data_IF_070112626838
#
_entry.id   IF_070112626838
#
_cell.length_a   1.000
_cell.length_b   1.000
_cell.length_c   1.000
_cell.angle_alpha   90.00
_cell.angle_beta   90.00
_cell.angle_gamma   90.00
#
_symmetry.space_group_name_H-M   'P 1'
#
loop_
_entity.id
_entity.type
_entity.pdbx_description
1 polymer ?
#
# COMPACT_ATOMS: atom_id res chain seq x y z
N UNK A 1 9.49 -20.88 17.37
CA UNK A 1 9.94 -19.54 16.66
C UNK A 1 10.98 -18.87 17.19
N UNK A 2 11.25 -19.32 18.34
CA UNK A 2 12.86 -19.04 19.10
C UNK A 2 14.21 -19.55 18.40
N UNK A 3 13.90 -21.07 18.08
CA UNK A 3 14.98 -21.89 17.58
C UNK A 3 14.94 -21.43 15.80
N UNK A 4 14.07 -20.79 15.21
CA UNK A 4 14.00 -20.10 14.02
C UNK A 4 14.43 -18.65 13.73
N UNK A 5 14.44 -17.75 14.55
CA UNK A 5 14.93 -17.17 14.95
C UNK A 5 16.48 -17.15 15.13
N UNK A 6 16.85 -17.80 15.97
CA UNK A 6 18.01 -18.06 16.39
C UNK A 6 19.05 -18.76 14.73
N UNK A 7 18.38 -19.88 14.24
CA UNK A 7 18.86 -20.17 12.96
C UNK A 7 19.15 -18.86 11.96
N UNK A 8 17.92 -17.71 11.57
CA UNK A 8 18.18 -16.82 10.50
C UNK A 8 19.32 -15.77 11.35
N UNK A 9 19.28 -15.92 12.34
CA UNK A 9 20.27 -15.03 12.95
C UNK A 9 22.03 -15.21 13.13
N UNK A 10 22.15 -16.36 13.16
CA UNK A 10 23.65 -17.17 12.97
C UNK A 10 23.98 -16.89 11.41
N UNK A 11 23.26 -17.42 10.20
CA UNK A 11 23.48 -17.45 8.88
C UNK A 11 23.53 -15.83 8.39
N UNK A 12 25.40 -15.40 8.49
CA UNK A 12 25.41 -14.26 7.86
C UNK A 12 25.80 -14.21 6.20
N UNK A 13 24.80 -15.45 5.28
CA UNK A 13 24.89 -15.76 4.35
C UNK A 13 24.49 -14.91 3.37
N UNK A 14 25.43 -13.83 2.31
CA UNK A 14 24.33 -13.40 1.80
C UNK A 14 23.39 -14.07 0.69
N UNK A 15 22.29 -13.84 0.20
CA UNK A 15 21.19 -14.00 -0.60
C UNK A 15 22.06 -14.20 -1.37
N UNK A 16 21.38 -15.90 -2.00
CA UNK A 16 21.71 -16.39 -3.13
C UNK A 16 21.03 -15.88 -4.69
N UNK A 17 22.28 -15.71 -5.71
CA UNK A 17 21.88 -15.38 -7.16
C UNK A 17 20.28 -16.03 -7.48
N UNK A 18 19.24 -15.09 -8.00
CA UNK A 18 18.17 -16.30 -9.04
C UNK A 18 18.84 -16.75 -9.96
N UNK A 19 18.52 -18.24 -10.15
CA UNK A 19 18.91 -18.92 -11.29
C UNK A 19 17.16 -19.40 -11.85
N UNK A 20 16.81 -19.40 -12.82
CA UNK A 20 15.73 -20.09 -13.86
C UNK A 20 15.56 -21.10 -12.80
N UNK A 21 16.11 -22.33 -12.37
CA UNK A 21 15.74 -23.04 -11.36
C UNK A 21 14.93 -23.02 -10.30
N UNK A 22 15.66 -21.80 -9.94
CA UNK A 22 14.96 -21.08 -8.78
C UNK A 22 15.16 -20.08 -8.39
N UNK A 23 13.79 -18.97 -9.48
CA UNK A 23 13.74 -17.77 -8.85
C UNK A 23 13.84 -17.04 -7.59
N UNK A 24 13.08 -18.00 -6.58
CA UNK A 24 13.37 -17.60 -5.25
C UNK A 24 14.31 -17.60 -4.59
N UNK A 25 15.43 -18.03 -5.02
CA UNK A 25 16.60 -18.21 -4.36
C UNK A 25 17.05 -17.01 -3.39
N UNK A 26 17.09 -15.61 -3.80
CA UNK A 26 17.29 -14.43 -3.21
C UNK A 26 16.15 -14.02 -2.14
N UNK A 27 14.99 -14.67 -1.66
CA UNK A 27 14.20 -14.41 -1.17
C UNK A 27 13.90 -15.36 0.23
N UNK A 28 14.90 -16.53 -0.02
CA UNK A 28 14.43 -17.72 0.84
C UNK A 28 14.16 -17.34 2.13
N UNK A 29 14.78 -16.53 2.86
CA UNK A 29 14.88 -15.97 4.14
C UNK A 29 13.32 -15.19 4.56
N UNK A 30 13.23 -14.50 4.06
CA UNK A 30 11.29 -13.67 3.48
C UNK A 30 10.47 -14.96 3.80
N UNK A 31 10.38 -15.67 2.78
CA UNK A 31 9.44 -16.76 2.63
C UNK A 31 9.44 -17.58 3.75
N UNK A 32 10.43 -18.24 4.11
CA UNK A 32 10.71 -19.19 5.21
C UNK A 32 9.95 -18.37 7.00
N UNK A 33 10.20 -16.78 6.74
CA UNK A 33 9.71 -15.98 7.79
C UNK A 33 7.98 -16.49 7.82
N UNK A 34 7.56 -15.65 6.41
CA UNK A 34 6.02 -15.53 6.21
C UNK A 34 5.35 -17.59 6.36
N UNK A 35 6.01 -18.52 5.88
CA UNK A 35 5.67 -19.78 6.12
C UNK A 35 5.57 -19.94 7.50
N UNK A 36 6.67 -19.95 8.47
CA UNK A 36 6.30 -19.84 9.90
C UNK A 36 5.13 -19.33 10.30
N UNK A 37 4.92 -17.69 10.17
CA UNK A 37 3.43 -17.02 10.29
C UNK A 37 2.32 -17.17 9.88
N UNK A 38 1.92 -18.13 9.12
CA UNK A 38 0.48 -18.59 8.27
C UNK A 38 0.32 -19.42 8.77
N UNK A 39 0.52 -20.02 9.96
CA UNK A 39 -0.41 -20.59 11.22
C UNK A 39 -1.04 -19.70 11.87
N UNK A 40 -0.42 -19.03 12.29
CA UNK A 40 -0.73 -17.45 12.98
C UNK A 40 -1.58 -16.94 12.85
N UNK A 41 -1.16 -16.37 11.37
CA UNK A 41 -2.10 -15.49 10.98
C UNK A 41 -3.37 -15.78 10.44
N UNK A 42 -3.14 -17.27 9.87
CA UNK A 42 -4.66 -18.09 9.86
C UNK A 42 -5.59 -18.32 11.55
N UNK A 43 -4.88 -18.62 11.96
CA UNK A 43 -5.82 -18.98 13.67
C UNK A 43 -6.56 -17.65 14.27
N UNK A 44 -5.56 -16.55 13.42
CA UNK A 44 -6.56 -15.04 14.16
C UNK A 44 -6.91 -14.26 13.21
N UNK A 45 -7.35 -14.90 11.92
CA UNK A 45 -8.27 -14.63 10.76
C UNK A 45 -7.27 -13.41 9.89
N UNK A 46 -6.77 -13.19 10.35
CA UNK A 46 -5.77 -12.02 9.38
C UNK A 46 -5.35 -12.33 8.02
N UNK A 47 -5.69 -11.66 6.83
CA UNK A 47 -4.86 -12.26 5.76
C UNK A 47 -4.28 -11.64 4.96
N UNK A 48 -3.43 -11.78 3.94
CA UNK A 48 -2.18 -11.40 3.26
C UNK A 48 -2.28 -11.13 1.66
N UNK A 49 -2.32 -9.37 1.50
CA UNK A 49 -1.74 -9.50 0.06
C UNK A 49 -0.04 -9.23 0.07
N UNK A 50 0.08 -9.99 -0.94
CA UNK A 50 1.65 -10.11 -0.96
C UNK A 50 2.58 -8.71 -2.05
N UNK A 51 3.64 -8.16 -1.78
CA UNK A 51 3.33 -7.38 -2.59
C UNK A 51 4.70 -7.39 -2.82
N UNK A 52 5.07 -7.48 -4.33
CA UNK A 52 6.95 -7.22 -5.00
C UNK A 52 7.00 -6.04 -5.01
N UNK A 53 8.08 -5.48 -3.79
CA UNK A 53 8.34 -3.83 -3.43
C UNK A 53 9.86 -4.07 -4.41
N UNK A 54 10.94 -4.30 -4.14
CA UNK A 54 12.29 -4.33 -4.38
C UNK A 54 12.21 -5.89 -4.81
N UNK A 55 12.44 -6.12 -6.06
CA UNK A 55 12.92 -7.17 -6.78
C UNK A 55 14.63 -7.19 -6.82
N UNK A 56 14.67 -9.01 -7.15
CA UNK A 56 16.07 -9.10 -7.49
C UNK A 56 16.61 -8.51 -9.03
N UNK A 57 17.60 -7.52 -8.42
CA UNK A 57 18.14 -6.92 -10.21
C UNK A 57 17.55 -6.23 -10.23
N UNK A 58 16.67 -5.08 -9.15
CA UNK A 58 15.96 -3.74 -9.40
C UNK A 58 17.20 -2.55 -9.28
N UNK A 59 17.06 -1.41 -9.64
CA UNK A 59 18.03 -0.84 -9.29
C UNK A 59 18.24 -0.24 -7.94
N UNK A 60 19.36 -0.07 -6.99
CA UNK A 60 19.00 0.64 -5.85
C UNK A 60 18.66 1.82 -5.90
N UNK A 61 17.98 1.97 -4.94
CA UNK A 61 17.15 3.68 -5.00
C UNK A 61 15.55 3.61 -5.27
N UNK A 62 14.92 4.43 -5.28
CA UNK A 62 13.10 4.80 -5.21
C UNK A 62 13.04 5.54 -6.50
N UNK A 63 12.51 4.53 -7.53
CA UNK A 63 12.12 5.07 -9.05
C UNK A 63 11.13 6.51 -8.86
N UNK A 64 10.76 6.42 -7.99
CA UNK A 64 9.31 7.65 -8.14
C UNK A 64 9.91 8.87 -7.72
N UNK A 65 11.53 8.95 -7.28
CA UNK A 65 12.00 10.14 -7.14
C UNK A 65 12.99 10.35 -7.47
N UNK A 66 13.26 9.20 -8.74
CA UNK A 66 14.56 9.21 -9.73
C UNK A 66 13.45 9.32 -10.94
N UNK A 67 13.71 10.81 -12.04
CA UNK A 67 12.57 10.88 -12.79
C UNK A 67 13.23 10.24 -14.30
N UNK A 68 14.88 10.30 -14.04
CA UNK A 68 15.31 9.12 -15.30
C UNK A 68 15.35 7.81 -15.35
N UNK A 69 14.41 7.21 -14.51
CA UNK A 69 14.78 6.15 -14.71
C UNK A 69 13.46 5.34 -14.90
N UNK A 70 13.18 3.90 -15.51
CA UNK A 70 12.41 2.96 -15.47
C UNK A 70 12.26 2.06 -14.96
N UNK A 71 11.02 1.61 -14.14
CA UNK A 71 11.08 0.41 -13.59
C UNK A 71 11.09 -0.71 -13.97
N UNK A 72 12.22 -1.56 -14.66
CA UNK A 72 12.27 -2.35 -15.56
C UNK A 72 12.71 -3.24 -14.55
N UNK A 73 12.10 -4.33 -14.31
CA UNK A 73 12.58 -5.88 -14.32
C UNK A 73 12.26 -7.23 -14.88
N UNK A 74 13.10 -7.29 -15.08
CA UNK A 74 12.64 -8.74 -16.39
C UNK A 74 12.75 -10.02 -15.35
N UNK A 75 13.13 -9.99 -13.85
CA UNK A 75 13.12 -11.44 -13.41
C UNK A 75 11.29 -11.44 -12.71
N UNK A 76 10.84 -10.72 -12.83
CA UNK A 76 9.12 -10.39 -12.15
C UNK A 76 8.42 -11.21 -12.86
N UNK A 77 8.16 -12.14 -13.84
CA UNK A 77 7.21 -12.76 -14.41
C UNK A 77 8.07 -14.08 -13.63
N UNK A 78 9.47 -14.75 -13.46
CA UNK A 78 9.56 -16.11 -13.20
C UNK A 78 9.21 -15.59 -11.54
N UNK A 79 9.82 -14.33 -10.86
CA UNK A 79 9.30 -14.44 -9.62
C UNK A 79 7.85 -14.80 -9.18
N UNK A 80 7.25 -14.10 -10.26
CA UNK A 80 5.34 -14.59 -9.87
C UNK A 80 4.77 -15.42 -10.48
N UNK A 81 5.78 -16.58 -11.23
CA UNK A 81 5.68 -17.99 -11.41
C UNK A 81 6.02 -18.90 -10.48
N UNK A 82 7.09 -18.30 -9.56
CA UNK A 82 7.68 -19.60 -8.31
C UNK A 82 6.43 -19.28 -7.02
N UNK A 83 6.71 -17.89 -6.85
CA UNK A 83 5.17 -17.35 -5.62
C UNK A 83 4.19 -18.13 -5.67
N UNK A 84 3.32 -18.05 -7.12
CA UNK A 84 1.99 -18.23 -7.09
C UNK A 84 2.37 -19.65 -7.24
N UNK A 85 3.18 -20.56 -7.76
CA UNK A 85 3.24 -22.27 -7.36
C UNK A 85 3.32 -22.09 -6.12
N UNK A 86 4.31 -21.77 -5.32
CA UNK A 86 4.60 -22.00 -3.89
C UNK A 86 2.93 -21.96 -2.81
N UNK A 87 2.04 -20.82 -2.95
CA UNK A 87 1.14 -20.41 -2.15
C UNK A 87 -0.05 -21.01 -2.95
N UNK A 88 -0.33 -21.17 -3.97
CA UNK A 88 -2.00 -21.42 -4.53
C UNK A 88 -2.90 -22.19 -3.75
N UNK A 89 -2.57 -22.90 -2.70
CA UNK A 89 -2.74 -23.49 -1.96
C UNK A 89 -3.30 -22.95 -0.24
N UNK A 90 -2.05 -21.64 -0.33
CA UNK A 90 -2.63 -21.25 1.28
C UNK A 90 -3.47 -19.90 1.11
N UNK A 91 -5.08 -20.37 1.87
CA UNK A 91 -5.95 -19.59 2.15
C UNK A 91 -5.17 -18.31 2.81
N UNK A 92 -4.46 -18.06 3.05
CA UNK A 92 -4.13 -16.47 4.29
C UNK A 92 -3.55 -15.47 3.33
N UNK A 93 -2.97 -15.55 1.78
CA UNK A 93 -2.69 -15.33 1.03
C UNK A 93 -3.41 -15.05 -0.45
N UNK A 94 -4.82 -13.87 0.32
CA UNK A 94 -5.89 -13.81 -0.73
C UNK A 94 -5.06 -12.84 -1.94
N UNK A 95 -4.22 -12.09 -2.13
CA UNK A 95 -4.11 -11.39 -3.19
C UNK A 95 -2.15 -11.11 -3.48
N UNK A 96 -1.80 -11.15 -4.51
CA UNK A 96 -1.04 -10.63 -4.94
C UNK A 96 -0.92 -9.46 -5.67
N UNK A 97 -0.08 -8.16 -5.15
CA UNK A 97 0.24 -6.82 -5.25
C UNK A 97 1.54 -7.17 -6.53
N UNK A 98 1.34 -6.57 -7.54
CA UNK A 98 2.44 -7.34 -8.86
C UNK A 98 3.54 -6.42 -8.96
N UNK A 99 3.65 -5.32 -8.40
CA UNK A 99 4.42 -4.26 -8.23
C UNK A 99 4.37 -3.22 -7.49
N UNK A 100 4.53 -2.71 -5.96
CA UNK A 100 4.85 -2.00 -5.43
C UNK A 100 5.22 -0.51 -6.39
N UNK A 101 4.19 1.17 -6.43
CA UNK A 101 5.00 2.30 -6.70
C UNK A 101 4.93 1.67 -8.53
N UNK A 102 5.08 1.24 -9.23
CA UNK A 102 5.47 0.73 -10.69
C UNK A 102 5.51 2.30 -11.41
N UNK A 103 7.02 2.62 -11.51
CA UNK A 103 7.27 4.08 -11.94
C UNK A 103 7.62 4.13 -13.10
N UNK A 104 7.56 5.22 -14.20
CA UNK A 104 8.37 5.13 -15.59
C UNK A 104 8.05 7.00 -15.97
N UNK A 105 9.35 7.13 -16.62
CA UNK A 105 9.35 8.38 -17.19
C UNK A 105 7.84 9.27 -17.59
N UNK A 106 7.78 8.62 -18.63
CA UNK A 106 6.17 9.04 -18.74
C UNK A 106 5.42 8.04 -19.42
N UNK A 107 3.80 7.68 -19.57
CA UNK A 107 2.84 7.09 -20.29
C UNK A 107 3.56 6.51 -21.07
N UNK A 108 4.59 6.82 -22.35
CA UNK A 108 4.53 6.36 -23.42
C UNK A 108 5.38 4.88 -23.10
N UNK A 109 6.55 5.23 -21.49
CA UNK A 109 7.22 4.29 -21.53
C UNK A 109 6.73 3.15 -20.71
N UNK A 110 5.44 3.69 -19.70
CA UNK A 110 4.69 2.88 -19.34
C UNK A 110 3.83 1.64 -19.95
N UNK A 111 3.34 2.43 -21.01
CA UNK A 111 2.57 1.76 -22.07
C UNK A 111 4.08 0.13 -22.54
N UNK A 112 4.93 1.03 -22.97
CA UNK A 112 5.89 -0.15 -23.43
C UNK A 112 6.35 -1.22 -22.14
N UNK A 113 6.52 -0.62 -21.06
CA UNK A 113 7.63 -1.50 -20.15
C UNK A 113 6.54 -2.41 -19.66
N UNK A 114 5.07 -1.88 -19.43
CA UNK A 114 4.23 -2.44 -17.89
C UNK A 114 2.99 -3.13 -18.73
N UNK A 115 2.57 -2.08 -19.48
CA UNK A 115 1.26 -2.36 -20.26
C UNK A 115 1.67 -3.45 -21.15
N UNK A 116 2.70 -3.72 -21.54
CA UNK A 116 3.14 -4.48 -22.88
C UNK A 116 3.71 -5.55 -22.62
N UNK A 117 4.59 -5.59 -21.49
CA UNK A 117 5.39 -6.69 -21.12
C UNK A 117 5.23 -6.84 -19.47
N UNK A 118 5.97 -6.32 -18.88
CA UNK A 118 5.81 -7.09 -17.57
C UNK A 118 4.68 -7.41 -16.83
N UNK A 119 3.48 -6.80 -16.85
CA UNK A 119 2.44 -6.88 -16.45
C UNK A 119 1.55 -8.27 -17.19
N UNK A 120 1.47 -8.21 -18.50
CA UNK A 120 0.49 -9.40 -19.26
C UNK A 120 1.44 -10.70 -18.91
N UNK A 121 2.88 -10.78 -18.60
CA UNK A 121 3.78 -12.00 -18.76
C UNK A 121 3.81 -12.15 -17.13
N UNK A 122 3.53 -11.15 -16.45
CA UNK A 122 3.19 -12.02 -14.63
C UNK A 122 2.02 -12.15 -14.18
N UNK A 123 0.36 -12.21 -14.85
CA UNK A 123 -0.42 -11.99 -15.10
C UNK A 123 -0.61 -13.77 -15.25
N UNK A 124 -0.13 -13.59 -16.81
CA UNK A 124 0.09 -14.88 -17.69
C UNK A 124 0.59 -15.69 -16.30
N UNK A 125 1.89 -16.16 -16.17
CA UNK A 125 2.61 -16.97 -15.19
C UNK A 125 1.91 -16.74 -13.95
N UNK A 126 0.92 -16.00 -13.43
CA UNK A 126 0.31 -16.35 -12.13
C UNK A 126 -0.97 -16.94 -12.23
N UNK A 127 -1.59 -17.04 -13.79
CA UNK A 127 -3.00 -17.77 -13.93
C UNK A 127 -2.31 -19.02 -14.48
N UNK A 128 -1.56 -19.13 -14.89
CA UNK A 128 -0.86 -20.78 -15.51
C UNK A 128 -0.98 -21.93 -13.92
N UNK A 129 -0.74 -21.21 -12.87
CA UNK A 129 -0.36 -21.87 -11.35
C UNK A 129 -1.65 -21.42 -10.36
N UNK A 130 -2.50 -20.44 -10.59
CA UNK A 130 -3.32 -20.12 -9.44
C UNK A 130 -4.47 -19.26 -10.38
N UNK A 131 -5.63 -19.65 -10.22
CA UNK A 131 -6.76 -18.60 -10.84
C UNK A 131 -7.60 -18.42 -10.28
N UNK A 132 -7.44 -18.45 -8.85
CA UNK A 132 -8.12 -18.22 -7.60
C UNK A 132 -7.57 -16.71 -6.78
N UNK A 133 -6.31 -16.80 -7.04
CA UNK A 133 -5.64 -15.19 -6.08
C UNK A 133 -6.22 -14.12 -6.71
N UNK A 134 -6.61 -13.42 -6.07
CA UNK A 134 -7.05 -11.88 -6.25
C UNK A 134 -5.40 -11.08 -6.71
N UNK A 135 -5.45 -10.47 -7.66
CA UNK A 135 -4.22 -9.43 -8.60
C UNK A 135 -4.52 -8.25 -7.78
N UNK A 136 -3.91 -7.29 -7.29
CA UNK A 136 -3.81 -6.27 -7.02
C UNK A 136 -2.65 -5.45 -7.77
N UNK A 137 -3.26 -4.17 -8.91
CA UNK A 137 -2.90 -3.71 -10.33
C UNK A 137 -2.93 -2.39 -9.32
N UNK A 138 -1.30 -1.62 -9.38
CA UNK A 138 -1.08 -0.24 -9.29
C UNK A 138 -1.03 0.40 -10.44
N UNK A 139 -1.12 1.81 -10.53
CA UNK A 139 -1.08 2.67 -11.78
C UNK A 139 0.40 2.93 -12.11
N UNK A 140 1.11 2.80 -12.98
CA UNK A 140 2.13 3.83 -13.51
C UNK A 140 1.58 4.76 -14.42
N UNK A 141 2.12 5.85 -14.41
CA UNK A 141 3.74 6.24 -14.40
C UNK A 141 4.07 6.67 -13.34
N UNK A 142 3.05 7.26 -12.20
CA UNK A 142 3.17 8.28 -11.22
C UNK A 142 2.85 7.40 -9.94
N UNK A 143 4.26 6.56 -9.43
CA UNK A 143 3.96 5.70 -8.40
C UNK A 143 2.62 5.12 -7.64
N UNK A 144 1.60 4.86 -8.51
CA UNK A 144 0.22 4.24 -8.26
C UNK A 144 -0.34 5.60 -8.00
N UNK A 145 -0.24 6.56 -7.60
CA UNK A 145 -1.46 7.73 -7.14
C UNK A 145 -2.60 8.26 -8.04
N UNK A 146 -3.19 8.44 -7.56
CA UNK A 146 -4.85 8.29 -7.83
C UNK A 146 -4.48 8.89 -9.39
N UNK A 147 -4.24 10.00 -9.80
CA UNK A 147 -4.11 10.17 -11.47
C UNK A 147 -3.76 9.24 -12.41
N UNK A 148 -3.17 8.50 -11.72
CA UNK A 148 -2.49 7.00 -12.91
C UNK A 148 -3.71 6.49 -13.45
N UNK A 149 -5.07 6.88 -13.00
CA UNK A 149 -6.20 5.86 -13.06
C UNK A 149 -6.64 6.64 -14.68
N UNK A 150 -6.10 7.78 -15.08
CA UNK A 150 -5.94 8.35 -16.48
C UNK A 150 -5.71 7.35 -17.70
N UNK A 151 -4.93 6.55 -16.97
CA UNK A 151 -3.98 5.67 -17.95
C UNK A 151 -4.54 4.07 -18.11
N UNK A 152 -4.70 3.64 -17.06
CA UNK A 152 -4.64 2.73 -16.04
C UNK A 152 -5.92 1.81 -17.45
N UNK A 153 -5.62 0.23 -18.21
CA UNK A 153 -6.61 0.03 -18.95
C UNK A 153 -7.61 -0.66 -18.02
N UNK A 154 -8.40 -1.17 -18.44
CA UNK A 154 -9.42 -2.63 -18.18
C UNK A 154 -8.61 -3.95 -18.27
N UNK A 155 -8.52 -4.81 -17.49
CA UNK A 155 -8.26 -5.87 -17.92
C UNK A 155 -9.30 -7.07 -17.70
N UNK A 156 -8.94 -7.49 -18.63
CA UNK A 156 -9.72 -8.79 -19.00
C UNK A 156 -9.81 -9.79 -18.07
N UNK A 157 -9.37 -9.76 -16.68
CA UNK A 157 -9.44 -10.75 -15.65
C UNK A 157 -10.81 -10.87 -14.34
N UNK A 158 -11.19 -11.15 -14.27
CA UNK A 158 -12.37 -11.33 -13.04
C UNK A 158 -11.55 -11.23 -11.81
N UNK A 159 -10.54 -11.48 -11.67
CA UNK A 159 -9.40 -11.01 -10.13
C UNK A 159 -9.29 -10.28 -9.74
N UNK A 160 -9.10 -8.82 -10.53
CA UNK A 160 -8.56 -7.67 -10.75
C UNK A 160 -8.57 -6.81 -9.61
N UNK A 161 -8.47 -5.91 -8.78
CA UNK A 161 -8.08 -4.86 -7.74
C UNK A 161 -7.47 -4.03 -8.53
N UNK A 162 -8.25 -2.65 -8.27
CA UNK A 162 -7.28 -1.65 -8.85
C UNK A 162 -6.57 -1.15 -7.61
N UNK A 163 -6.09 -0.54 -7.85
CA UNK A 163 -5.17 -0.10 -6.63
C UNK A 163 -4.38 1.35 -6.45
N UNK A 164 -4.53 2.43 -5.60
CA UNK A 164 -3.79 3.64 -5.67
C UNK A 164 -3.41 3.87 -4.25
N UNK A 165 -2.42 4.74 -3.92
CA UNK A 165 -2.00 5.54 -2.93
C UNK A 165 -2.20 6.96 -2.52
N UNK A 166 -2.67 7.51 -1.57
CA UNK A 166 -3.42 8.25 -1.08
C UNK A 166 -2.41 9.19 -0.11
N UNK A 167 -2.01 10.26 -0.28
CA UNK A 167 -1.23 11.08 0.55
C UNK A 167 -0.92 12.69 -0.03
N UNK A 168 -2.11 12.92 -0.57
CA UNK A 168 -2.66 14.16 -0.71
C UNK A 168 -2.67 15.15 0.41
N UNK A 169 -2.32 16.41 1.18
CA UNK A 169 -1.01 17.05 0.18
C UNK A 169 0.43 16.20 0.46
N UNK A 170 0.89 16.10 -0.61
CA UNK A 170 2.07 15.34 -0.17
C UNK A 170 3.19 15.78 0.73
N UNK A 171 3.14 17.34 0.70
CA UNK A 171 4.06 18.15 1.58
C UNK A 171 3.53 17.89 2.98
N UNK A 172 2.39 17.83 3.41
CA UNK A 172 1.80 17.93 4.49
C UNK A 172 1.89 16.31 5.22
N UNK A 173 1.69 15.29 4.44
CA UNK A 173 1.73 14.15 4.76
C UNK A 173 2.77 13.78 5.01
N UNK A 174 4.20 14.40 4.02
CA UNK A 174 5.69 13.91 4.48
C UNK A 174 6.45 14.91 4.87
N UNK A 175 5.54 16.07 5.63
CA UNK A 175 6.75 17.05 6.40
C UNK A 175 7.57 16.63 6.94
N UNK A 176 8.79 17.09 6.81
CA UNK A 176 9.99 16.88 8.00
C UNK A 176 10.51 15.51 7.51
N UNK A 177 10.13 14.93 6.62
CA UNK A 177 10.79 13.87 6.37
C UNK A 177 12.13 13.74 5.06
N UNK A 178 13.24 13.63 5.90
CA UNK A 178 14.37 14.30 4.81
C UNK A 178 14.52 13.54 3.53
N UNK A 179 14.59 12.33 3.95
CA UNK A 179 14.41 11.74 2.30
C UNK A 179 13.97 11.88 1.21
N UNK A 180 12.37 12.82 1.69
CA UNK A 180 11.87 13.28 0.48
C UNK A 180 11.35 14.81 0.70
N UNK A 181 11.62 14.96 1.53
CA UNK A 181 11.82 16.60 1.46
C UNK A 181 13.39 16.70 1.59
N UNK A 182 13.89 16.95 -0.05
CA UNK A 182 14.96 17.25 -0.56
C UNK A 182 15.86 18.43 -0.23
N UNK A 183 14.85 19.87 0.05
CA UNK A 183 14.95 20.83 -0.15
C UNK A 183 14.61 21.73 1.01
N UNK A 184 15.47 23.13 1.40
CA UNK A 184 14.69 23.71 2.30
C UNK A 184 15.12 23.34 3.86
N UNK A 185 14.77 24.32 5.11
CA UNK A 185 13.96 24.43 6.01
C UNK A 185 13.41 22.86 6.75
N UNK A 186 13.85 22.45 7.75
CA UNK A 186 12.82 21.64 8.11
C UNK A 186 11.14 21.82 8.28
N UNK A 187 10.93 21.05 7.58
CA UNK A 187 9.04 21.07 7.49
C UNK A 187 8.26 20.18 8.82
N UNK A 188 8.77 19.85 9.89
CA UNK A 188 7.87 19.02 10.89
C UNK A 188 6.37 20.14 11.30
N UNK A 189 5.70 20.41 11.61
CA UNK A 189 4.85 21.13 12.28
C UNK A 189 4.95 22.46 11.46
N UNK A 190 5.17 22.78 9.94
CA UNK A 190 4.99 23.44 9.34
C UNK A 190 3.80 23.91 8.49
N UNK A 191 2.74 22.83 8.42
CA UNK A 191 1.77 22.47 7.66
C UNK A 191 0.50 21.94 8.44
N UNK A 192 -1.02 22.51 8.02
CA UNK A 192 -1.79 22.21 9.35
C UNK A 192 -3.01 21.47 8.32
N UNK A 193 -3.85 20.76 8.70
CA UNK A 193 -4.67 20.11 7.79
C UNK A 193 -5.52 20.66 8.62
N UNK A 194 -7.21 20.88 8.21
CA UNK A 194 -7.23 21.65 7.09
C UNK A 194 -6.78 22.84 6.98
N UNK A 195 -5.83 23.36 6.16
CA UNK A 195 -4.75 24.39 6.20
C UNK A 195 -4.25 24.49 4.64
N UNK A 196 -2.98 25.27 4.98
CA UNK A 196 -2.17 25.70 3.83
C UNK A 196 -0.66 24.61 3.59
N UNK A 197 -1.14 24.17 2.52
CA UNK A 197 0.37 23.23 2.35
C UNK A 197 0.78 23.12 0.68
N UNK A 198 1.84 23.47 0.13
CA UNK A 198 2.22 22.66 -0.96
C UNK A 198 1.54 21.82 -1.71
N UNK A 199 1.34 21.27 -2.54
CA UNK A 199 1.08 19.74 -3.18
C UNK A 199 1.94 19.17 -2.84
N UNK A 200 3.69 19.63 -3.28
CA UNK A 200 4.76 18.44 -3.58
C UNK A 200 5.56 19.31 -2.65
N UNK A 201 6.83 18.92 -1.75
CA UNK A 201 7.81 19.75 -1.48
C UNK A 201 8.40 20.82 -2.45
N UNK A 202 8.94 22.09 -1.92
CA UNK A 202 9.34 22.78 -2.59
C UNK A 202 8.14 23.92 -4.21
N UNK A 203 6.75 23.28 -3.34
CA UNK A 203 5.83 23.99 -4.60
C UNK A 203 4.96 25.18 -3.75
N UNK A 204 4.34 25.98 -4.40
CA UNK A 204 3.45 26.70 -3.97
C UNK A 204 2.42 26.52 -3.29
N UNK A 205 2.34 27.21 -1.81
CA UNK A 205 0.98 26.77 -0.90
C UNK A 205 -0.73 26.59 -1.13
N UNK A 206 -1.44 25.85 -1.19
CA UNK A 206 -2.94 26.54 -1.49
C UNK A 206 -3.72 25.44 -0.22
N UNK A 207 -4.64 25.89 -0.20
CA UNK A 207 -5.34 25.46 1.09
C UNK A 207 -6.17 23.70 0.81
N UNK A 208 -5.78 22.90 1.72
CA UNK A 208 -6.68 21.85 0.99
C UNK A 208 -7.17 21.78 3.11
N UNK A 209 -8.68 20.72 2.13
CA UNK A 209 -9.73 20.72 3.26
C UNK A 209 -10.28 19.47 2.57
N UNK A 210 -10.96 18.28 2.92
CA UNK A 210 -11.57 17.48 2.44
C UNK A 210 -11.99 17.46 1.15
N UNK A 211 -12.56 18.53 0.82
CA UNK A 211 -12.84 18.32 -0.76
C UNK A 211 -12.00 18.73 -1.52
N UNK A 212 -10.71 19.29 -1.51
CA UNK A 212 -9.85 19.31 -1.83
C UNK A 212 -8.44 17.88 -2.32
N UNK A 213 -8.91 17.26 -0.72
CA UNK A 213 -8.34 15.86 -0.95
C UNK A 213 -9.38 14.95 -2.15
N UNK A 214 -10.48 14.64 -1.50
CA UNK A 214 -11.79 14.27 -2.42
C UNK A 214 -10.92 14.46 -4.07
N UNK A 215 -10.94 15.72 -4.33
CA UNK A 215 -10.57 15.76 -5.89
C UNK A 215 -9.61 15.42 -6.29
N UNK A 216 -8.67 15.24 -5.56
CA UNK A 216 -7.09 14.11 -6.37
C UNK A 216 -7.73 12.53 -6.95
N UNK A 217 -8.64 12.21 -6.18
CA UNK A 217 -9.37 10.84 -6.79
C UNK A 217 -10.00 11.13 -7.92
N UNK A 218 -10.55 12.27 -8.39
CA UNK A 218 -11.22 12.42 -9.98
C UNK A 218 -10.75 11.35 -11.10
N UNK A 219 -9.73 10.78 -11.01
CA UNK A 219 -9.13 9.76 -11.98
C UNK A 219 -10.09 8.95 -11.75
N UNK A 220 -10.18 8.26 -10.48
CA UNK A 220 -10.65 7.28 -9.97
C UNK A 220 -11.91 6.80 -10.26
N UNK A 221 -12.53 8.38 -10.10
CA UNK A 221 -14.17 8.24 -10.18
C UNK A 221 -14.42 8.16 -11.26
N UNK A 222 -13.85 8.74 -12.56
CA UNK A 222 -13.72 8.72 -14.33
C UNK A 222 -14.11 7.22 -14.33
N UNK A 223 -12.43 6.20 -14.00
CA UNK A 223 -12.27 5.15 -14.06
C UNK A 223 -13.61 4.03 -13.89
N UNK A 224 -13.90 4.59 -12.38
CA UNK A 224 -15.00 3.39 -11.62
C UNK A 224 -16.49 3.55 -12.70
N UNK A 225 -16.64 5.03 -13.29
CA UNK A 225 -18.00 5.39 -13.68
C UNK A 225 -17.82 5.03 -15.00
N UNK A 226 -16.10 4.51 -15.65
CA UNK A 226 -16.06 3.82 -17.31
C UNK A 226 -16.06 2.24 -16.87
N UNK A 227 -15.76 1.95 -15.56
CA UNK A 227 -15.93 0.26 -15.33
C UNK A 227 -16.58 0.05 -13.84
N UNK A 228 -18.27 0.06 -14.06
CA UNK A 228 -18.93 -0.06 -12.67
C UNK A 228 -18.00 -1.67 -12.16
N UNK A 229 -17.77 -2.15 -12.54
CA UNK A 229 -17.65 -3.38 -11.77
C UNK A 229 -16.07 -3.57 -11.46
N UNK A 230 -15.37 -2.59 -11.40
CA UNK A 230 -13.89 -2.30 -10.94
C UNK A 230 -13.89 -2.64 -9.59
N UNK A 231 -12.93 -3.37 -9.26
CA UNK A 231 -12.69 -3.26 -7.16
C UNK A 231 -11.47 -2.44 -7.08
N UNK A 232 -12.17 -1.30 -6.16
CA UNK A 232 -10.99 -0.03 -5.74
C UNK A 232 -10.42 -0.20 -4.57
N UNK A 233 -8.70 -0.34 -4.56
CA UNK A 233 -8.65 -0.72 -3.03
C UNK A 233 -7.25 0.74 -2.77
N UNK A 234 -7.68 1.56 -1.64
CA UNK A 234 -6.66 2.15 -1.28
C UNK A 234 -4.93 1.56 -0.02
N UNK A 235 -4.33 1.03 -1.20
CA UNK A 235 -3.14 0.10 -1.11
C UNK A 235 -2.62 1.00 -0.05
N UNK A 236 -2.58 2.21 0.04
CA UNK A 236 -1.60 2.48 0.78
C UNK A 236 -2.13 4.41 0.89
N UNK A 237 -2.13 4.61 2.38
CA UNK A 237 -2.45 6.23 2.85
C UNK A 237 -2.00 6.25 4.78
N UNK A 238 -1.42 7.53 4.70
CA UNK A 238 -0.93 8.30 5.90
C UNK A 238 -0.41 9.33 6.21
N UNK A 239 -0.16 9.94 6.68
CA UNK A 239 0.14 11.24 7.38
C UNK A 239 1.59 11.17 8.54
N UNK A 240 2.09 11.68 8.56
CA UNK A 240 3.28 11.77 9.32
C UNK A 240 2.59 12.48 11.24
N UNK A 241 3.43 11.17 11.68
CA UNK A 241 2.54 11.56 13.18
C UNK A 241 3.24 12.54 13.86
N UNK A 242 3.90 13.92 13.31
CA UNK A 242 3.89 15.20 13.70
C UNK A 242 3.58 16.37 13.57
N UNK A 243 2.08 15.85 12.03
CA UNK A 243 1.76 16.97 11.28
C UNK A 243 0.56 17.09 11.82
N UNK A 244 0.28 18.38 12.62
CA UNK A 244 -0.98 19.14 12.78
C UNK A 244 -1.97 18.60 12.04
N UNK A 245 -3.41 18.49 12.51
CA UNK A 245 -4.50 17.85 12.27
C UNK A 245 -4.24 16.37 11.44
N UNK A 246 -3.68 15.71 12.23
CA UNK A 246 -3.18 14.50 11.01
C UNK A 246 -4.41 13.48 11.34
N UNK A 247 -5.19 13.56 13.10
CA UNK A 247 -6.60 12.56 12.74
C UNK A 247 -7.87 13.17 11.80
N UNK A 248 -7.87 14.27 11.64
CA UNK A 248 -8.84 15.19 11.15
C UNK A 248 -8.53 14.97 9.27
N UNK A 249 -7.65 14.74 9.07
CA UNK A 249 -7.40 13.95 7.49
C UNK A 249 -7.66 12.41 7.51
N UNK A 250 -7.22 11.79 8.06
CA UNK A 250 -7.17 10.55 8.40
C UNK A 250 -8.67 10.11 8.37
N UNK A 251 -9.60 11.18 9.09
CA UNK A 251 -10.87 10.82 9.37
C UNK A 251 -11.65 11.35 7.89
N UNK A 252 -11.07 11.88 7.19
CA UNK A 252 -11.85 13.13 5.86
C UNK A 252 -11.22 11.96 4.76
N UNK A 253 -9.99 11.57 4.83
CA UNK A 253 -9.66 10.19 4.07
C UNK A 253 -10.81 8.80 3.78
N UNK A 254 -10.56 8.25 5.17
CA UNK A 254 -11.30 7.05 5.45
C UNK A 254 -12.49 7.43 5.02
N UNK A 255 -13.33 8.54 5.52
CA UNK A 255 -14.95 8.54 5.17
C UNK A 255 -15.31 8.69 3.64
N UNK A 256 -14.03 9.08 3.14
CA UNK A 256 -14.03 9.42 1.49
C UNK A 256 -14.18 7.44 0.80
N UNK A 257 -13.20 6.94 1.30
CA UNK A 257 -13.32 5.52 1.25
C UNK A 257 -14.23 4.75 1.16
N UNK A 258 -14.31 4.80 2.49
CA UNK A 258 -16.20 4.27 2.84
C UNK A 258 -17.23 4.54 2.20
N UNK A 259 -17.22 5.82 2.08
CA UNK A 259 -18.63 6.40 1.21
C UNK A 259 -18.76 5.98 -0.22
N UNK A 260 -17.34 5.73 -0.87
CA UNK A 260 -17.53 4.75 -2.23
C UNK A 260 -17.43 3.58 -2.30
N UNK A 261 -17.19 2.48 -0.93
CA UNK A 261 -17.35 1.65 -0.92
C UNK A 261 -15.73 0.96 -1.67
N UNK A 262 -14.80 1.87 -1.20
CA UNK A 262 -13.35 1.57 -1.55
C UNK A 262 -12.76 0.86 -0.31
N UNK A 263 -11.61 -0.64 -0.31
CA UNK A 263 -10.88 -1.23 0.61
C UNK A 263 -9.93 -0.34 0.77
N UNK A 264 -9.16 -0.84 2.03
CA UNK A 264 -7.96 0.15 2.37
C UNK A 264 -6.91 -0.15 3.05
N UNK A 265 -5.98 0.43 3.51
CA UNK A 265 -4.59 -0.13 4.27
C UNK A 265 -3.62 0.75 4.18
N UNK A 266 -3.67 0.93 5.76
CA UNK A 266 -2.93 2.36 6.23
C UNK A 266 -1.27 2.03 6.57
N UNK A 267 -0.54 3.03 5.96
CA UNK A 267 0.68 2.79 6.40
C UNK A 267 1.22 3.56 7.41
N UNK A 268 1.40 2.55 8.52
CA UNK A 268 2.66 1.56 8.44
C UNK A 268 2.45 1.06 9.91
N UNK A 269 1.78 -0.17 9.93
CA UNK A 269 1.70 -0.52 11.21
C UNK A 269 3.18 -1.47 11.21
N UNK A 270 4.04 -1.26 12.81
CA UNK A 270 5.33 -1.86 12.70
C UNK A 270 6.20 -2.06 11.73
N UNK A 271 6.10 -0.39 10.92
CA UNK A 271 6.58 -0.08 9.47
C UNK A 271 7.54 0.99 10.17
N UNK A 272 8.29 2.18 9.27
CA UNK A 272 8.80 3.17 9.49
C UNK A 272 7.84 4.43 10.85
N UNK A 273 8.29 4.37 11.59
CA UNK A 273 7.11 5.03 13.52
C UNK A 273 6.81 6.62 12.65
N UNK A 274 7.22 6.93 11.32
CA UNK A 274 7.07 8.59 11.13
C UNK A 274 5.65 8.19 11.00
N UNK A 275 5.41 7.21 9.91
CA UNK A 275 3.90 7.22 9.81
C UNK A 275 2.91 6.14 10.56
N UNK A 276 3.43 5.56 11.69
CA UNK A 276 2.86 4.53 12.04
C UNK A 276 2.25 5.29 13.17
N UNK A 277 0.34 5.26 13.52
CA UNK A 277 -0.55 5.86 13.53
C UNK A 277 0.00 5.67 15.65
N UNK A 278 0.54 4.53 15.76
CA UNK A 278 0.17 3.78 16.66
C UNK A 278 1.49 4.81 17.64
N UNK A 279 2.37 5.73 16.84
CA UNK A 279 3.22 6.86 17.69
C UNK A 279 2.98 8.13 18.09
N UNK A 280 2.67 8.64 19.05
CA UNK A 280 3.24 9.97 18.96
C UNK A 280 4.05 10.83 18.56
N UNK A 281 3.84 12.26 18.25
CA UNK A 281 4.73 13.32 17.65
C UNK A 281 6.34 13.00 18.50
N UNK A 282 6.27 13.15 19.78
CA UNK A 282 7.37 13.61 20.43
C UNK A 282 7.93 11.49 20.52
N UNK A 283 7.70 10.34 20.41
CA UNK A 283 8.02 8.89 20.40
C UNK A 283 9.46 8.95 20.04
N UNK A 284 10.41 8.40 20.20
CA UNK A 284 11.65 7.93 20.21
C UNK A 284 11.46 7.16 18.57
N UNK A 285 12.64 6.83 17.95
CA UNK A 285 12.95 6.60 16.95
C UNK A 285 13.06 4.94 16.58
N UNK A 286 11.91 4.46 17.53
CA UNK A 286 11.63 2.93 16.75
C UNK A 286 10.70 2.26 16.28
N UNK A 287 11.73 1.56 15.41
CA UNK A 287 10.56 1.49 13.94
C UNK A 287 9.64 -0.31 14.62
N UNK A 288 9.59 -0.26 15.63
CA UNK A 288 8.67 -1.19 15.64
C UNK A 288 7.69 -1.02 16.99
N UNK A 289 6.83 -0.96 17.21
CA UNK A 289 5.43 -0.76 18.84
C UNK A 289 6.24 -2.01 19.03
N UNK A 290 6.95 -2.00 20.76
CA UNK A 290 6.58 -3.49 21.60
C UNK A 290 4.91 -3.83 21.67
N UNK A 291 4.85 -4.82 21.34
CA UNK A 291 3.14 -5.41 21.52
C UNK A 291 2.82 -5.65 22.87
N UNK A 292 3.74 -6.36 23.69
CA UNK A 292 4.03 -6.29 24.98
C UNK A 292 3.91 -4.81 25.93
N UNK A 293 4.27 -3.55 25.66
CA UNK A 293 4.49 -2.40 25.97
C UNK A 293 3.59 -1.11 25.56
N UNK A 294 2.36 -1.86 25.48
CA UNK A 294 1.52 -1.31 24.89
C UNK A 294 1.19 -0.52 23.36
N UNK A 295 0.96 -0.91 22.08
CA UNK A 295 0.25 -0.08 21.68
C UNK A 295 -0.36 0.86 21.72
N UNK A 296 0.19 2.30 21.64
CA UNK A 296 -0.38 3.64 22.51
C UNK A 296 -2.10 3.96 21.41
N UNK A 297 -2.63 4.24 21.99
CA UNK A 297 -4.01 4.76 21.83
C UNK A 297 -4.14 5.94 21.30
N UNK A 298 -3.40 6.99 20.22
CA UNK A 298 -3.09 7.88 19.81
C UNK A 298 -4.53 8.26 19.01
N UNK A 299 -5.17 9.73 19.22
CA UNK A 299 -5.81 10.17 18.51
C UNK A 299 -5.56 9.80 16.54
N UNK A 300 -4.75 9.46 15.83
CA UNK A 300 -5.20 8.56 14.67
C UNK A 300 -5.05 7.39 14.68
N UNK A 301 -4.78 6.66 15.52
CA UNK A 301 -4.99 5.05 15.57
C UNK A 301 -6.31 4.72 16.16
N UNK A 302 -6.76 5.92 17.33
CA UNK A 302 -8.64 5.73 17.53
C UNK A 302 -9.05 5.99 16.39
N UNK A 303 -8.76 6.87 15.15
CA UNK A 303 -9.41 7.00 13.65
C UNK A 303 -9.16 6.01 12.69
N UNK A 304 -8.32 5.10 12.71
CA UNK A 304 -7.93 4.08 12.22
C UNK A 304 -9.14 2.90 12.68
N UNK A 305 -8.50 2.58 13.53
CA UNK A 305 -9.57 1.75 14.71
C UNK A 305 -11.11 1.74 14.68
N UNK A 306 -11.81 3.36 13.90
CA UNK A 306 -13.26 3.48 14.27
C UNK A 306 -13.43 3.59 12.72
N UNK A 307 -12.45 3.72 11.48
CA UNK A 307 -12.87 3.09 10.17
C UNK A 307 -13.05 1.41 9.83
N UNK A 308 -11.76 0.47 10.83
CA UNK A 308 -12.01 -0.76 10.88
C UNK A 308 -13.25 -1.33 11.14
N UNK A 309 -13.72 -0.49 12.51
CA UNK A 309 -14.90 -1.39 13.13
C UNK A 309 -16.17 -1.10 12.43
N UNK A 310 -16.35 -0.21 11.07
CA UNK A 310 -17.41 -0.16 10.33
C UNK A 310 -17.35 -1.91 9.39
N UNK A 311 -16.07 -2.27 9.44
CA UNK A 311 -15.90 -4.22 9.06
C UNK A 311 -16.15 -4.84 9.90
N UNK A 312 -16.31 -4.77 11.23
CA UNK A 312 -17.11 -5.62 11.76
C UNK A 312 -17.75 -6.40 11.52
N UNK A 313 -17.96 -7.66 11.37
CA UNK A 313 -19.49 -8.45 11.54
C UNK A 313 -20.01 -8.45 12.30
N UNK A 314 -21.19 -7.24 11.99
CA UNK A 314 -22.24 -7.19 12.94
C UNK A 314 -22.85 -8.43 13.63
N UNK A 315 -22.76 -7.76 15.06
CA UNK A 315 -24.10 -8.78 16.03
C UNK A 315 -25.10 -8.40 15.45
N UNK A 316 -25.65 -8.91 13.87
CA UNK A 316 -27.07 -8.74 13.54
C UNK A 316 -27.92 -8.55 14.51
N UNK A 317 -28.91 -7.26 14.25
CA UNK A 317 -30.11 -7.31 14.91
C UNK A 317 -29.53 -6.36 16.11
N UNK A 318 -29.56 -4.45 15.38
CA UNK A 318 -30.11 -3.81 16.36
C UNK A 318 -31.36 -3.57 15.45
N UNK A 319 -32.89 -3.99 14.75
CA UNK A 319 -33.86 -3.55 14.29
C UNK A 319 -34.53 -2.60 15.18
N UNK A 320 -34.35 -1.40 13.90
CA UNK A 320 -34.75 -0.02 14.36
C UNK A 320 -36.57 -0.22 14.83
N UNK A 321 -36.62 -0.22 16.20
CA UNK A 321 -38.19 0.13 16.50
C UNK A 321 -38.28 1.13 16.49
N UNK A 322 -39.52 1.65 15.79
CA UNK A 322 -39.79 2.59 15.84
C UNK A 322 -40.42 3.64 14.19
N UNK A 323 -42.08 3.23 14.51
CA UNK A 323 -42.69 3.74 13.69
C UNK A 323 -44.43 3.57 13.76
N UNK A 324 -44.88 3.88 14.24
CA UNK A 324 -46.13 3.63 15.38
C UNK A 324 -47.08 4.06 14.29
N UNK A 325 -48.07 3.05 13.91
CA UNK A 325 -49.22 3.67 13.19
C UNK A 325 -50.17 4.36 14.38
N UNK A 326 -50.41 5.35 13.64
CA UNK A 326 -51.77 5.90 14.25
C UNK A 326 -52.02 7.15 13.11
#
# INVERSE_FOLDING_TARGET
>A
MEEFRSQIRAEKRKPAAATPENPLAPYERHFARLDALLPTLRRHGIQIMLTASTLYGSPQGDVFYETDKDDYNRHMPEFWSAVSKRYRHEPTIVAYCIKNEPNYRDPIQAKKIWWNDLFPNSLKAIRENDDQVWLVLESPPTGALAWGFAHIPAIDDKRIIYAFHHYMSHAYTHQGVRGIQKRGPDTRGAYTYPGEAPRFDGGKPVYWDKAAVELTMHEVFQFKKRNPGARILVSEFGVARWAPGGAQWLTDAIEIFERHGWDWTVHSFGGWNGWDPTYEADDGPRNRPDPTQDIKNTDRFQVVKAGWALNAPEKSKIRIKGGSEN
#
